data_IF_579075037477
#
_entry.id   IF_579075037477
#
_cell.length_a   1.000
_cell.length_b   1.000
_cell.length_c   1.000
_cell.angle_alpha   90.00
_cell.angle_beta   90.00
_cell.angle_gamma   90.00
#
_symmetry.space_group_name_H-M   'P 1'
#
loop_
_entity.id
_entity.type
_entity.pdbx_description
1 polymer ?
#
# COMPACT_ATOMS: atom_id res chain seq x y z
N UNK A 1 0.30 -4.83 14.88
CA UNK A 1 -0.86 -3.59 14.64
C UNK A 1 0.54 -3.12 16.00
N UNK A 2 0.66 -1.32 15.57
CA UNK A 2 1.65 -0.45 16.77
C UNK A 2 1.07 -0.31 17.88
N UNK A 3 1.56 -1.25 18.88
CA UNK A 3 1.10 -0.85 20.52
C UNK A 3 1.16 0.99 20.62
N UNK A 4 2.00 2.03 20.15
CA UNK A 4 1.50 3.38 19.95
C UNK A 4 0.67 3.63 19.85
N UNK A 5 -0.04 3.25 18.79
CA UNK A 5 -1.59 3.83 18.08
C UNK A 5 -2.56 2.72 18.76
N UNK A 6 -3.14 1.93 19.39
CA UNK A 6 -4.14 1.07 19.51
C UNK A 6 -3.41 -0.28 20.75
N UNK A 7 -4.01 0.25 22.38
CA UNK A 7 -3.99 -0.27 23.48
C UNK A 7 -4.46 -1.65 23.14
N UNK A 8 -3.36 -2.48 23.60
CA UNK A 8 -3.19 -4.22 24.08
C UNK A 8 -3.74 -4.70 22.97
N UNK A 9 -2.83 -4.18 22.27
CA UNK A 9 -3.28 -5.33 20.65
C UNK A 9 -2.98 -6.65 20.46
N UNK A 10 -3.93 -6.98 19.99
CA UNK A 10 -3.47 -8.91 19.97
C UNK A 10 -2.85 -9.34 18.93
N UNK A 11 -2.22 -10.22 19.74
CA UNK A 11 -0.96 -11.06 19.29
C UNK A 11 -1.67 -11.84 17.56
N UNK A 12 -0.34 -11.57 16.44
CA UNK A 12 -0.97 -12.23 15.84
C UNK A 12 -0.29 -13.39 15.53
N UNK A 13 -1.31 -14.80 15.85
CA UNK A 13 0.17 -15.90 15.97
C UNK A 13 0.89 -16.62 14.96
N UNK A 14 0.06 -16.04 13.82
CA UNK A 14 0.77 -17.13 12.81
C UNK A 14 0.25 -16.14 11.21
N UNK A 15 0.64 -16.04 10.39
CA UNK A 15 0.64 -15.15 9.11
C UNK A 15 1.26 -16.04 7.96
N UNK A 16 1.11 -15.99 7.04
CA UNK A 16 1.81 -15.97 5.39
C UNK A 16 2.83 -15.41 5.48
N UNK A 17 3.87 -15.61 4.08
CA UNK A 17 5.29 -14.67 3.86
C UNK A 17 4.68 -13.63 2.91
N UNK A 18 3.76 -14.15 2.57
CA UNK A 18 2.49 -12.96 1.18
C UNK A 18 2.07 -11.80 2.70
N UNK A 19 1.12 -12.15 3.06
CA UNK A 19 1.06 -11.51 4.29
C UNK A 19 1.60 -10.28 5.54
N UNK A 20 2.92 -10.99 5.22
CA UNK A 20 3.97 -10.22 6.07
C UNK A 20 4.95 -9.68 4.90
N UNK A 21 4.92 -9.56 3.85
CA UNK A 21 5.28 -8.47 3.17
C UNK A 21 4.31 -7.35 3.08
N UNK A 22 2.64 -8.02 2.54
CA UNK A 22 2.17 -6.75 2.12
C UNK A 22 1.86 -5.93 3.97
N UNK A 23 2.35 -6.39 4.60
CA UNK A 23 2.15 -5.63 5.89
C UNK A 23 3.29 -4.71 6.24
N UNK A 24 4.82 -5.71 6.00
CA UNK A 24 5.98 -4.50 6.00
C UNK A 24 5.98 -3.75 4.80
N UNK A 25 5.81 -3.34 3.64
CA UNK A 25 5.46 -2.60 2.72
C UNK A 25 4.88 -1.87 2.91
N UNK A 26 3.53 -1.83 4.20
CA UNK A 26 2.77 -0.60 4.35
C UNK A 26 3.14 -0.08 5.49
N UNK A 27 4.13 0.04 6.12
CA UNK A 27 4.90 0.52 7.35
C UNK A 27 5.07 -0.37 8.48
N UNK A 28 4.55 -1.64 8.20
CA UNK A 28 4.64 -2.69 9.60
C UNK A 28 6.31 -2.70 9.65
N UNK A 29 6.99 -2.17 10.40
CA UNK A 29 8.48 -1.94 10.44
C UNK A 29 9.08 -3.29 11.50
N UNK A 30 8.34 -4.37 11.04
CA UNK A 30 9.38 -5.72 12.15
C UNK A 30 10.11 -6.00 10.89
N UNK A 31 10.40 -6.53 9.59
CA UNK A 31 11.19 -7.21 8.82
C UNK A 31 11.53 -5.61 7.48
N UNK A 32 12.42 -5.68 6.79
CA UNK A 32 12.43 -5.26 5.82
C UNK A 32 11.98 -6.53 4.67
N UNK A 33 11.15 -5.72 3.56
CA UNK A 33 10.80 -6.88 2.28
C UNK A 33 11.15 -7.78 1.89
N UNK A 34 12.51 -7.13 1.58
CA UNK A 34 13.44 -8.17 1.08
C UNK A 34 14.07 -9.14 1.59
N UNK A 35 14.23 -8.69 2.79
CA UNK A 35 14.73 -9.41 3.73
C UNK A 35 14.24 -10.98 4.21
N UNK A 36 13.24 -10.89 4.17
CA UNK A 36 12.51 -12.35 3.94
C UNK A 36 12.37 -13.83 2.96
N UNK A 37 13.10 -12.61 1.61
CA UNK A 37 12.98 -14.12 0.23
C UNK A 37 14.19 -15.09 0.48
N UNK A 38 14.96 -14.96 1.10
CA UNK A 38 15.63 -16.40 1.28
C UNK A 38 14.68 -17.39 1.87
N UNK A 39 13.69 -16.60 3.03
CA UNK A 39 13.47 -17.76 3.99
C UNK A 39 12.08 -18.46 2.60
N UNK A 40 11.43 -17.77 1.97
CA UNK A 40 10.76 -17.98 1.25
C UNK A 40 11.23 -18.77 0.22
N UNK A 41 12.13 -18.92 -0.56
CA UNK A 41 13.14 -20.22 -1.20
C UNK A 41 13.05 -21.41 -0.76
N UNK A 42 13.69 -20.85 0.72
CA UNK A 42 14.20 -22.65 1.38
C UNK A 42 12.68 -22.62 1.84
N UNK A 43 11.35 -22.19 2.04
CA UNK A 43 10.53 -22.15 2.46
C UNK A 43 10.47 -22.84 4.12
N UNK A 44 11.55 -21.91 4.63
CA UNK A 44 11.63 -21.71 6.01
C UNK A 44 11.35 -21.11 7.24
N UNK A 45 10.20 -21.66 7.76
CA UNK A 45 9.52 -21.25 8.88
C UNK A 45 10.43 -19.76 9.95
N UNK A 46 9.81 -18.42 10.07
CA UNK A 46 10.38 -17.74 10.76
C UNK A 46 9.42 -17.47 11.98
N UNK A 47 10.69 -17.09 12.99
CA UNK A 47 9.25 -17.00 14.44
C UNK A 47 9.96 -15.66 14.94
N UNK A 48 9.27 -14.57 14.64
CA UNK A 48 8.96 -13.17 15.70
C UNK A 48 8.82 -13.30 17.22
N UNK A 49 9.78 -12.67 17.67
CA UNK A 49 9.35 -13.27 19.42
C UNK A 49 10.06 -11.25 19.93
N UNK A 50 9.12 -11.26 21.52
CA UNK A 50 9.64 -10.13 21.57
C UNK A 50 10.81 -10.42 22.91
N UNK A 51 11.74 -9.76 22.16
CA UNK A 51 12.96 -10.09 22.93
C UNK A 51 13.01 -9.45 24.76
N UNK A 52 12.40 -8.84 25.00
CA UNK A 52 11.95 -8.35 26.60
C UNK A 52 11.30 -9.43 27.07
N UNK A 53 10.23 -10.63 26.29
CA UNK A 53 9.38 -11.27 26.80
C UNK A 53 9.34 -13.23 26.28
N UNK A 54 10.87 -13.56 26.16
CA UNK A 54 10.99 -14.58 25.35
C UNK A 54 10.66 -15.94 25.60
N UNK A 55 9.95 -16.13 26.64
CA UNK A 55 8.97 -17.28 26.81
C UNK A 55 7.45 -16.76 25.83
N UNK A 56 7.18 -15.77 25.34
CA UNK A 56 5.87 -15.71 25.02
C UNK A 56 6.12 -16.36 23.15
N UNK A 57 5.19 -17.34 22.70
CA UNK A 57 5.41 -18.20 21.48
C UNK A 57 5.60 -17.18 20.22
N UNK A 58 5.48 -15.56 20.12
CA UNK A 58 5.57 -14.77 19.08
C UNK A 58 4.57 -15.29 18.27
N UNK A 59 4.91 -14.56 16.90
CA UNK A 59 4.41 -14.97 15.83
C UNK A 59 5.22 -15.50 14.51
N UNK A 60 4.59 -16.77 14.23
CA UNK A 60 5.23 -17.64 13.31
C UNK A 60 4.41 -17.27 11.96
N UNK A 61 5.76 -17.26 10.90
CA UNK A 61 5.91 -16.71 9.94
C UNK A 61 6.08 -18.20 8.75
N UNK A 62 5.05 -18.58 7.72
CA UNK A 62 4.80 -20.03 7.22
C UNK A 62 4.38 -19.53 5.68
N UNK A 63 4.96 -21.02 5.15
CA UNK A 63 4.07 -20.80 3.83
C UNK A 63 2.83 -21.38 3.97
N UNK A 64 1.81 -20.46 2.78
CA UNK A 64 0.65 -20.44 2.80
C UNK A 64 -0.41 -21.90 3.06
N UNK A 65 0.44 -23.23 2.86
CA UNK A 65 -0.58 -24.36 2.98
C UNK A 65 0.31 -24.59 4.26
N UNK A 66 0.31 -24.34 5.04
CA UNK A 66 0.92 -24.39 6.69
C UNK A 66 0.58 -23.49 7.74
N UNK A 67 -0.25 -22.63 6.98
CA UNK A 67 -1.14 -21.91 7.97
C UNK A 67 -2.50 -23.09 8.64
N UNK A 68 -2.53 -22.82 9.88
CA UNK A 68 -3.78 -23.72 10.39
C UNK A 68 -5.24 -22.78 10.75
N UNK A 69 -4.73 -21.71 10.79
CA UNK A 69 -6.17 -20.34 10.57
C UNK A 69 -6.17 -19.64 9.70
N UNK A 70 -7.05 -19.49 8.74
CA UNK A 70 -6.85 -18.48 7.65
C UNK A 70 -7.95 -17.15 8.69
N UNK A 71 -7.07 -16.40 9.15
CA UNK A 71 -7.94 -15.13 9.74
C UNK A 71 -8.27 -14.18 8.45
N UNK A 72 -10.08 -13.36 8.75
CA UNK A 72 -10.30 -12.80 8.01
C UNK A 72 -9.25 -11.66 7.53
N UNK A 73 -9.14 -11.28 8.96
CA UNK A 73 -7.82 -9.80 8.50
C UNK A 73 -6.96 -10.23 9.28
N UNK A 74 -5.48 -10.76 8.98
CA UNK A 74 -4.30 -10.89 9.84
C UNK A 74 -3.90 -9.43 10.32
N UNK A 75 -3.44 -8.55 9.76
CA UNK A 75 -3.18 -7.07 10.10
C UNK A 75 -3.81 -5.80 9.52
N UNK A 76 -3.72 -4.81 10.11
CA UNK A 76 -3.75 -3.33 9.28
C UNK A 76 -2.66 -2.67 9.83
N UNK A 77 -1.80 -1.68 8.21
CA UNK A 77 -0.60 -1.02 8.65
C UNK A 77 -1.09 0.07 7.69
N UNK A 78 -0.31 0.86 7.92
CA UNK A 78 -0.83 2.56 7.72
C UNK A 78 0.29 3.33 7.37
N UNK A 79 0.46 3.77 6.68
CA UNK A 79 1.67 5.02 6.45
C UNK A 79 0.93 6.43 6.14
N UNK A 80 1.39 7.59 6.26
CA UNK A 80 1.22 8.84 6.41
C UNK A 80 2.38 9.46 5.41
N UNK A 81 2.67 9.48 4.84
CA UNK A 81 3.81 10.09 3.53
C UNK A 81 3.80 10.18 2.09
N UNK A 82 2.33 10.68 1.97
CA UNK A 82 2.08 10.61 0.87
C UNK A 82 1.64 11.58 0.47
N UNK A 83 1.86 12.00 -1.03
CA UNK A 83 0.95 13.27 -1.75
C UNK A 83 0.64 12.47 -3.18
N UNK A 84 -0.36 13.27 -3.76
CA UNK A 84 -0.96 12.65 -5.47
C UNK A 84 -0.89 13.89 -5.86
N UNK A 85 -0.43 13.53 -7.27
CA UNK A 85 -0.87 14.24 -8.45
C UNK A 85 -2.44 13.98 -9.04
N UNK A 86 -3.52 14.81 -9.15
CA UNK A 86 -4.43 14.73 -9.98
C UNK A 86 -4.08 15.56 -11.52
N UNK A 87 -4.45 15.10 -12.48
CA UNK A 87 -4.38 15.21 -13.51
C UNK A 87 -5.52 14.83 -14.08
N UNK A 88 -6.14 16.09 -15.25
CA UNK A 88 -7.33 15.74 -15.80
C UNK A 88 -6.81 16.41 -17.09
N UNK A 89 -7.35 15.61 -18.36
CA UNK A 89 -7.29 15.58 -19.90
C UNK A 89 -8.24 14.71 -20.71
N UNK A 90 -9.30 15.77 -21.16
CA UNK A 90 -10.06 15.17 -21.99
C UNK A 90 -9.55 13.77 -22.58
N UNK A 91 -10.23 12.69 -22.78
CA UNK A 91 -10.37 11.55 -23.63
C UNK A 91 -8.37 10.64 -23.98
N UNK A 92 -7.82 10.59 -22.14
CA UNK A 92 -6.59 10.25 -21.75
C UNK A 92 -6.97 8.57 -22.06
N UNK A 93 -8.75 7.99 -22.15
CA UNK A 93 -8.04 6.64 -22.21
C UNK A 93 -8.53 6.68 -23.60
N UNK A 94 -8.29 7.49 -24.88
CA UNK A 94 -7.99 6.79 -25.92
C UNK A 94 -6.93 7.27 -26.52
N UNK A 95 -6.24 7.86 -25.74
CA UNK A 95 -4.55 8.20 -26.12
C UNK A 95 -3.99 7.10 -25.82
N UNK A 96 -3.20 5.93 -26.69
CA UNK A 96 -2.60 4.95 -26.86
C UNK A 96 -1.00 5.51 -26.09
N UNK A 97 -0.50 4.60 -24.73
CA UNK A 97 0.39 4.79 -24.54
C UNK A 97 0.62 6.52 -23.75
N UNK A 98 -0.32 6.83 -23.45
CA UNK A 98 -0.68 8.06 -22.31
C UNK A 98 0.10 7.94 -21.19
N UNK A 99 -0.59 6.92 -20.39
CA UNK A 99 0.31 6.80 -18.88
C UNK A 99 2.12 6.45 -19.29
N UNK A 100 2.50 5.72 -20.07
CA UNK A 100 3.38 5.41 -20.39
C UNK A 100 4.42 6.99 -20.59
N UNK A 101 4.10 7.68 -20.84
CA UNK A 101 4.67 8.65 -21.48
C UNK A 101 5.10 9.78 -19.52
N UNK A 102 3.90 9.61 -19.16
CA UNK A 102 4.40 9.84 -17.69
C UNK A 102 4.92 9.01 -17.28
N UNK A 103 4.41 7.93 -17.02
CA UNK A 103 5.54 6.86 -16.10
C UNK A 103 7.30 7.48 -16.76
N UNK A 104 7.42 7.50 -18.58
CA UNK A 104 8.89 8.14 -18.65
C UNK A 104 9.46 8.98 -18.05
N UNK A 105 8.86 10.37 -17.65
CA UNK A 105 8.81 11.37 -17.14
C UNK A 105 9.72 10.89 -15.64
N UNK A 106 9.02 9.91 -14.79
CA UNK A 106 9.02 9.36 -13.73
C UNK A 106 10.29 9.07 -13.74
N UNK A 107 10.62 8.21 -14.47
CA UNK A 107 11.82 7.48 -14.47
C UNK A 107 13.11 8.10 -14.46
N UNK A 108 13.16 9.49 -15.80
CA UNK A 108 14.08 10.42 -15.96
C UNK A 108 14.18 11.10 -14.82
N UNK A 109 13.24 11.30 -13.69
CA UNK A 109 13.39 12.03 -12.39
C UNK A 109 13.69 10.53 -11.04
N UNK A 110 13.98 9.39 -11.75
CA UNK A 110 14.17 8.54 -10.46
C UNK A 110 12.70 9.01 -9.30
N UNK A 111 11.62 8.69 -9.76
CA UNK A 111 10.61 8.73 -8.79
C UNK A 111 10.18 7.87 -9.41
N UNK A 112 9.30 6.87 -8.32
CA UNK A 112 8.58 5.34 -8.20
C UNK A 112 7.24 6.00 -7.58
N UNK A 113 6.26 5.14 -7.51
CA UNK A 113 4.56 5.33 -7.62
C UNK A 113 4.10 4.71 -6.73
N UNK A 114 3.05 4.72 -5.96
CA UNK A 114 2.71 3.74 -5.34
C UNK A 114 1.40 3.37 -5.46
N UNK A 115 0.35 4.15 -5.71
CA UNK A 115 -1.08 4.15 -6.36
C UNK A 115 -0.81 4.74 -7.79
N UNK A 116 -1.47 4.09 -9.10
CA UNK A 116 -1.95 5.57 -10.18
C UNK A 116 -3.69 4.78 -10.76
N UNK A 117 -4.87 5.21 -9.68
CA UNK A 117 -6.08 4.69 -10.44
C UNK A 117 -6.30 5.87 -11.45
N UNK A 118 -7.01 5.43 -12.90
CA UNK A 118 -7.38 5.83 -13.71
C UNK A 118 -8.71 5.75 -13.70
N UNK A 119 -9.23 6.83 -14.24
CA UNK A 119 -10.32 7.47 -15.06
C UNK A 119 -10.52 7.17 -16.38
N UNK A 120 -11.90 7.94 -16.78
CA UNK A 120 -11.81 8.31 -18.31
C UNK A 120 -11.36 9.48 -18.58
N UNK A 121 -11.07 10.33 -17.80
CA UNK A 121 -10.84 11.70 -18.54
C UNK A 121 -9.87 12.03 -17.14
N UNK A 122 -9.43 11.19 -16.31
CA UNK A 122 -8.12 11.56 -14.97
C UNK A 122 -7.67 10.54 -14.50
N UNK A 123 -6.22 11.09 -14.42
CA UNK A 123 -4.98 10.56 -13.78
C UNK A 123 -4.88 10.64 -12.32
N UNK A 124 -4.88 10.16 -11.13
CA UNK A 124 -4.17 10.26 -9.68
C UNK A 124 -2.87 9.34 -9.43
N UNK A 125 -1.64 9.93 -9.65
CA UNK A 125 -0.56 9.14 -8.99
C UNK A 125 -0.27 9.82 -7.53
N UNK A 126 -0.29 8.62 -7.00
CA UNK A 126 0.30 8.76 -5.24
C UNK A 126 1.88 8.56 -5.68
N UNK A 127 2.31 9.33 -4.48
CA UNK A 127 4.13 9.43 -4.56
C UNK A 127 4.27 9.58 -2.95
N UNK A 128 5.61 8.98 -2.27
CA UNK A 128 5.89 9.03 -1.23
C UNK A 128 6.51 10.25 -1.17
N UNK A 129 6.05 11.21 -0.87
CA UNK A 129 6.75 12.75 -0.65
C UNK A 129 8.15 12.77 -0.02
N UNK A 130 8.72 11.72 0.25
CA UNK A 130 10.20 12.11 0.68
C UNK A 130 10.83 11.84 -0.63
N UNK A 131 10.80 11.44 -2.14
CA UNK A 131 11.14 10.92 -2.99
C UNK A 131 11.25 12.65 -3.90
N UNK A 132 10.54 13.86 -3.81
CA UNK A 132 9.79 15.07 -3.54
C UNK A 132 10.88 16.09 -3.47
N UNK A 133 11.79 15.53 -2.57
CA UNK A 133 12.92 16.63 -2.16
C UNK A 133 13.61 16.87 -3.99
N UNK A 134 14.63 17.92 -3.37
CA UNK A 134 15.90 18.78 -4.21
C UNK A 134 15.31 19.38 -5.66
N UNK A 135 14.07 19.70 -5.95
CA UNK A 135 13.06 20.29 -6.83
C UNK A 135 12.73 18.89 -7.71
N UNK A 136 12.62 18.22 -7.35
CA UNK A 136 11.75 16.85 -7.88
C UNK A 136 10.40 17.43 -8.50
N UNK A 137 10.07 18.24 -7.03
CA UNK A 137 8.32 18.01 -7.53
C UNK A 137 7.91 19.32 -8.30
N UNK A 138 8.62 20.15 -8.57
CA UNK A 138 8.52 21.35 -9.56
C UNK A 138 9.27 21.15 -10.79
N UNK A 139 10.23 20.09 -11.03
CA UNK A 139 10.55 19.29 -12.08
C UNK A 139 9.60 18.56 -12.91
N UNK A 140 9.58 17.69 -12.14
CA UNK A 140 7.99 17.05 -12.03
C UNK A 140 6.71 17.85 -12.74
N UNK A 141 6.07 18.19 -12.06
CA UNK A 141 5.17 19.85 -12.48
C UNK A 141 5.66 19.99 -14.30
N UNK A 142 6.50 20.19 -13.91
CA UNK A 142 7.05 21.05 -15.20
C UNK A 142 6.89 20.24 -16.30
N UNK A 143 7.56 19.41 -16.59
CA UNK A 143 7.71 18.14 -17.60
C UNK A 143 6.07 17.49 -17.64
N UNK A 144 5.75 17.16 -17.06
CA UNK A 144 3.99 16.81 -16.99
C UNK A 144 3.35 18.36 -17.68
N UNK A 145 3.06 19.57 -17.60
CA UNK A 145 2.52 20.38 -18.07
C UNK A 145 3.41 20.85 -19.49
N UNK A 146 4.44 20.27 -19.82
CA UNK A 146 4.90 21.00 -21.25
C UNK A 146 4.72 19.74 -22.07
N UNK A 147 4.85 18.01 -21.49
CA UNK A 147 4.83 16.99 -22.71
C UNK A 147 3.60 16.43 -22.42
N UNK A 148 3.02 16.69 -21.48
CA UNK A 148 1.18 15.85 -21.36
C UNK A 148 0.60 17.20 -21.87
N UNK A 149 1.04 18.07 -21.47
CA UNK A 149 -0.08 19.41 -21.54
C UNK A 149 -1.98 19.25 -20.79
N UNK A 150 -1.73 19.03 -19.67
CA UNK A 150 -3.07 18.34 -19.10
C UNK A 150 -4.17 19.48 -18.95
N UNK A 151 -5.11 19.50 -19.09
CA UNK A 151 -6.51 20.60 -19.03
C UNK A 151 -6.33 21.32 -17.38
N UNK A 152 -6.20 20.30 -16.49
CA UNK A 152 -5.72 20.48 -15.22
C UNK A 152 -5.32 19.66 -14.56
N UNK A 153 -3.99 20.81 -14.11
CA UNK A 153 -2.70 19.36 -12.68
C UNK A 153 -2.68 20.23 -11.50
N UNK A 154 -3.25 19.34 -10.55
CA UNK A 154 -3.47 19.57 -8.94
C UNK A 154 -2.48 18.74 -8.14
N UNK A 155 -1.96 19.19 -6.98
CA UNK A 155 -1.66 18.29 -6.24
C UNK A 155 -2.01 18.63 -5.04
N UNK A 156 -2.66 17.41 -4.30
CA UNK A 156 -3.31 17.04 -3.25
C UNK A 156 -2.33 16.82 -2.25
N UNK A 157 -2.19 17.13 -0.84
CA UNK A 157 -1.29 16.70 -0.04
C UNK A 157 -2.29 15.38 1.16
N UNK A 158 -1.48 15.67 2.13
CA UNK A 158 -1.80 14.87 3.74
C UNK A 158 -3.02 13.70 3.37
N UNK A 159 -2.34 12.51 2.35
CA UNK A 159 -2.83 11.49 1.99
C UNK A 159 -2.24 10.40 2.95
N UNK A 160 -2.90 9.65 3.56
CA UNK A 160 -2.73 8.32 4.18
C UNK A 160 -3.29 7.20 3.62
N UNK A 161 -2.39 5.82 4.08
CA UNK A 161 -2.78 4.74 2.81
C UNK A 161 -2.90 3.77 3.91
N UNK A 162 -3.88 3.37 3.98
CA UNK A 162 -4.48 1.80 5.18
C UNK A 162 -4.40 0.63 4.40
N UNK A 163 -3.79 -0.29 5.12
CA UNK A 163 -3.29 -1.55 3.66
C UNK A 163 -4.27 -2.30 4.94
N UNK A 164 -5.44 -3.07 4.38
CA UNK A 164 -5.60 -4.12 5.23
C UNK A 164 -5.42 -5.66 4.93
N UNK A 165 -4.68 -6.33 5.47
CA UNK A 165 -4.12 -7.57 5.17
C UNK A 165 -4.72 -8.92 5.92
N UNK A 166 -5.17 -10.09 4.62
CA UNK A 166 -5.45 -11.16 5.68
C UNK A 166 -5.80 -12.34 4.02
N UNK A 167 -5.25 -13.77 4.39
CA UNK A 167 -5.58 -14.30 3.26
C UNK A 167 -7.53 -15.41 4.00
N UNK A 168 -7.87 -14.38 4.49
CA UNK A 168 -9.20 -14.93 4.44
C UNK A 168 -10.37 -13.45 3.80
N UNK A 169 -9.76 -12.52 3.14
CA UNK A 169 -10.32 -11.61 2.44
C UNK A 169 -10.47 -12.11 1.13
N UNK A 170 -9.53 -12.89 0.51
CA UNK A 170 -9.54 -13.67 -1.05
C UNK A 170 -11.34 -14.22 -0.91
N UNK A 171 -11.81 -13.94 -2.11
CA UNK A 171 -13.33 -14.21 -2.62
C UNK A 171 -14.59 -14.40 -1.22
N UNK A 172 -14.27 -13.22 -0.41
CA UNK A 172 -14.75 -12.88 0.35
C UNK A 172 -16.32 -11.76 0.12
N UNK A 173 -17.48 -12.43 0.67
CA UNK A 173 -18.24 -11.38 0.41
C UNK A 173 -18.79 -10.51 1.63
N UNK A 174 -18.73 -8.95 1.18
CA UNK A 174 -18.69 -8.11 2.59
C UNK A 174 -17.74 -7.81 3.21
N UNK A 175 -15.96 -8.17 2.74
CA UNK A 175 -15.13 -8.09 3.13
C UNK A 175 -14.73 -6.53 2.97
N UNK A 176 -15.13 -5.59 2.18
CA UNK A 176 -15.09 -4.44 1.77
C UNK A 176 -15.94 -3.58 2.59
N UNK A 177 -17.48 -4.23 2.77
CA UNK A 177 -17.96 -3.43 3.48
C UNK A 177 -17.82 -3.42 5.40
N UNK A 178 -16.89 -4.55 5.69
CA UNK A 178 -16.53 -4.50 6.82
C UNK A 178 -15.11 -3.73 7.34
N UNK A 179 -14.47 -3.20 6.35
CA UNK A 179 -13.24 -2.68 5.79
C UNK A 179 -13.78 -0.78 6.16
N UNK A 180 -14.63 -0.97 5.38
CA UNK A 180 -15.13 0.91 5.00
C UNK A 180 -16.25 1.02 6.56
N UNK A 181 -16.89 0.15 7.06
CA UNK A 181 -17.99 0.84 7.75
C UNK A 181 -17.49 1.62 8.96
N UNK A 182 -16.49 0.84 9.29
CA UNK A 182 -15.21 1.48 10.69
C UNK A 182 -14.85 3.16 10.21
N UNK A 183 -14.37 2.79 8.79
CA UNK A 183 -13.55 4.26 8.31
C UNK A 183 -15.01 5.12 8.35
N UNK A 184 -16.42 4.68 7.87
CA UNK A 184 -17.60 5.66 7.51
C UNK A 184 -17.65 6.18 9.47
N UNK A 185 -17.75 5.44 9.94
CA UNK A 185 -18.23 5.65 11.71
C UNK A 185 -17.46 6.80 12.17
N UNK A 186 -15.86 6.65 11.61
CA UNK A 186 -15.30 7.22 12.18
C UNK A 186 -15.25 8.74 11.67
N UNK A 187 -15.67 9.14 10.43
CA UNK A 187 -16.68 10.68 10.02
C UNK A 187 -14.69 10.85 8.70
N UNK A 188 -14.12 9.56 8.38
CA UNK A 188 -13.43 9.76 7.66
C UNK A 188 -13.74 9.66 6.08
N UNK A 189 -13.24 10.31 5.21
CA UNK A 189 -13.42 10.13 4.16
C UNK A 189 -12.59 9.44 3.23
N UNK A 190 -13.21 8.64 2.32
CA UNK A 190 -12.48 7.53 1.26
C UNK A 190 -12.04 8.42 0.17
N UNK A 191 -10.88 8.57 -0.37
CA UNK A 191 -10.70 9.15 -1.36
C UNK A 191 -10.44 7.86 -2.79
N UNK A 192 -9.54 7.20 -2.68
CA UNK A 192 -9.47 6.18 -3.12
C UNK A 192 -9.65 4.83 -2.55
N UNK A 193 -10.40 3.60 -3.05
CA UNK A 193 -10.00 2.20 -2.78
C UNK A 193 -9.12 1.36 -3.34
N UNK A 194 -8.24 0.47 -3.15
CA UNK A 194 -7.69 -0.91 -4.48
C UNK A 194 -7.50 -1.53 -3.72
N UNK A 195 -8.74 -2.72 -4.63
CA UNK A 195 -8.44 -4.04 -4.46
C UNK A 195 -8.32 -4.83 -5.37
N UNK A 196 -7.28 -5.71 -5.52
CA UNK A 196 -6.93 -6.42 -7.26
C UNK A 196 -5.93 -6.49 -7.47
N UNK A 197 -4.78 -5.79 -7.11
CA UNK A 197 -3.54 -5.55 -7.54
C UNK A 197 -2.83 -6.88 -6.27
N UNK A 198 -3.42 -7.17 -5.46
CA UNK A 198 -3.07 -8.34 -4.28
C UNK A 198 -4.23 -8.99 -4.06
N UNK A 199 -4.84 -10.13 -3.94
CA UNK A 199 -5.85 -11.10 -3.34
C UNK A 199 -6.05 -11.13 -1.98
N UNK A 200 -4.85 -10.45 -1.28
CA UNK A 200 -5.30 -10.62 0.27
C UNK A 200 -5.02 -9.14 0.66
N UNK A 201 -5.02 -8.37 -0.25
CA UNK A 201 -4.73 -6.88 1.01
C UNK A 201 -5.48 -5.51 -0.19
N UNK A 202 -6.17 -4.82 0.70
CA UNK A 202 -7.03 -3.84 0.18
C UNK A 202 -6.96 -2.53 1.07
#
# INVERSE_FOLDING_TARGET
VNPGLVADPAPIKEMTYNEMRELSYAGFAVFHDEAILPAIQGKIPICVKNTNRPEMPGTKIVPRDKVSHKNKITGIASSHHFQAIYLHRYLINREVGFTAKILKIMADLNISYEHMPSGIDDLTIILDKNQLTNGRKEKLTQRIKDEIQPDDLQWRNDYAIIMVVGEGLVNRVGAMADIVDPIRDAGISLTMVNQGSSEISI
#
